data_IF_445875612782
#
_entry.id   IF_445875612782
#
_cell.length_a   1.000
_cell.length_b   1.000
_cell.length_c   1.000
_cell.angle_alpha   90.00
_cell.angle_beta   90.00
_cell.angle_gamma   90.00
#
_symmetry.space_group_name_H-M   'P 1'
#
loop_
_entity.id
_entity.type
_entity.pdbx_description
1 polymer ?
#
# COMPACT_ATOMS: atom_id res chain seq x y z
N UNK A 1 25.36 5.05 0.77
CA UNK A 1 26.07 4.46 0.26
C UNK A 1 26.25 4.75 -1.12
N UNK A 2 28.20 5.12 -1.55
CA UNK A 2 27.81 5.38 -3.06
C UNK A 2 27.53 4.46 -4.33
N UNK A 3 27.17 5.28 -5.37
CA UNK A 3 27.01 4.22 -6.74
C UNK A 3 27.34 3.35 -6.96
N UNK A 4 29.11 3.39 -6.54
CA UNK A 4 30.02 2.49 -6.50
C UNK A 4 30.41 1.44 -5.97
N UNK A 5 29.42 1.51 -4.70
CA UNK A 5 29.92 -0.04 -3.81
C UNK A 5 28.60 -0.58 -3.84
N UNK A 6 27.52 -0.40 -5.01
CA UNK A 6 26.79 -1.31 -5.73
C UNK A 6 27.06 -2.25 -6.94
N UNK A 7 27.67 -1.60 -7.45
CA UNK A 7 28.13 -2.06 -8.67
C UNK A 7 29.33 -2.64 -8.54
N UNK A 8 30.39 -2.87 -7.02
CA UNK A 8 30.83 -4.06 -7.07
C UNK A 8 30.54 -4.75 -6.32
N UNK A 9 29.17 -4.79 -5.06
CA UNK A 9 28.62 -5.64 -4.55
C UNK A 9 28.43 -7.07 -6.04
N UNK A 10 27.25 -6.08 -6.85
CA UNK A 10 26.91 -6.94 -7.90
C UNK A 10 27.70 -7.86 -8.93
N UNK A 11 29.00 -7.26 -8.84
CA UNK A 11 29.88 -7.85 -9.54
C UNK A 11 30.80 -9.57 -8.73
N UNK A 12 30.84 -8.92 -7.45
CA UNK A 12 31.12 -9.99 -6.42
C UNK A 12 29.98 -11.21 -6.64
N UNK A 13 28.62 -11.14 -6.77
CA UNK A 13 27.86 -11.77 -6.69
C UNK A 13 27.54 -12.50 -8.05
N UNK A 14 28.40 -11.90 -9.12
CA UNK A 14 28.36 -12.77 -10.23
C UNK A 14 27.71 -12.08 -11.46
N UNK A 15 27.30 -11.24 -11.18
CA UNK A 15 26.41 -10.21 -12.21
C UNK A 15 27.67 -9.75 -13.52
N UNK A 16 27.43 -9.88 -14.99
CA UNK A 16 28.16 -9.16 -15.62
C UNK A 16 27.91 -7.96 -15.74
N UNK A 17 28.24 -7.03 -16.02
CA UNK A 17 28.65 -5.14 -16.24
C UNK A 17 27.07 -5.28 -17.20
N UNK A 18 27.38 -5.87 -18.40
CA UNK A 18 25.96 -5.93 -19.06
C UNK A 18 24.70 -5.85 -18.37
N UNK A 19 24.77 -6.90 -17.29
CA UNK A 19 23.17 -7.38 -16.82
C UNK A 19 22.97 -5.88 -15.79
N UNK A 20 23.83 -5.58 -15.53
CA UNK A 20 23.98 -4.17 -14.39
C UNK A 20 23.88 -2.78 -14.95
N UNK A 21 24.32 -2.92 -16.09
CA UNK A 21 23.78 -1.78 -16.78
C UNK A 21 22.30 -1.90 -17.65
N UNK A 22 21.56 -3.22 -18.02
CA UNK A 22 20.34 -3.64 -18.08
C UNK A 22 19.60 -3.06 -17.47
N UNK A 23 19.76 -3.91 -15.89
CA UNK A 23 19.27 -3.76 -14.38
C UNK A 23 18.69 -2.13 -14.13
N UNK A 24 20.11 -1.27 -14.35
CA UNK A 24 19.70 0.48 -14.42
C UNK A 24 19.13 0.80 -15.25
N UNK A 25 19.37 0.60 -16.26
CA UNK A 25 18.42 1.44 -17.51
C UNK A 25 16.80 0.59 -17.18
N UNK A 26 16.32 -0.15 -16.49
CA UNK A 26 15.24 -0.50 -16.52
C UNK A 26 14.78 -0.09 -15.00
N UNK A 27 15.32 0.90 -14.04
CA UNK A 27 14.93 1.77 -13.28
C UNK A 27 15.10 0.88 -11.96
N UNK A 28 15.49 -0.39 -12.14
CA UNK A 28 15.87 -1.46 -10.79
C UNK A 28 17.00 -0.88 -9.42
N UNK A 29 16.32 -0.70 -8.45
CA UNK A 29 17.96 -0.38 -7.33
C UNK A 29 18.34 -1.34 -6.69
N UNK A 30 19.57 -1.27 -5.92
CA UNK A 30 20.12 -2.02 -5.12
C UNK A 30 19.60 -3.09 -4.32
N UNK A 31 18.02 -2.66 -3.59
CA UNK A 31 17.73 -3.91 -2.99
C UNK A 31 16.71 -4.35 -3.76
N UNK A 32 15.83 -3.93 -4.70
CA UNK A 32 15.04 -4.76 -5.59
C UNK A 32 15.90 -5.41 -6.75
N UNK A 33 17.28 -5.44 -6.54
CA UNK A 33 18.19 -6.55 -7.38
C UNK A 33 18.53 -7.84 -6.47
N UNK A 34 18.85 -7.34 -4.96
CA UNK A 34 19.15 -8.49 -3.88
C UNK A 34 17.84 -9.33 -3.41
N UNK A 35 16.16 -8.97 -3.32
CA UNK A 35 15.09 -9.59 -3.36
C UNK A 35 14.76 -9.90 -4.47
N UNK A 36 14.94 -9.99 -5.52
CA UNK A 36 14.57 -10.89 -7.02
C UNK A 36 15.79 -12.14 -6.84
N UNK A 37 17.10 -11.69 -6.65
CA UNK A 37 18.54 -12.78 -6.68
C UNK A 37 17.58 -13.95 -5.53
N UNK A 38 17.21 -13.36 -4.31
CA UNK A 38 17.05 -14.03 -2.69
C UNK A 38 15.90 -15.19 -3.39
N UNK A 39 14.91 -14.91 -4.69
CA UNK A 39 13.76 -15.53 -4.55
C UNK A 39 14.47 -16.59 -5.57
N UNK A 40 15.76 -16.76 -6.15
CA UNK A 40 15.82 -17.20 -6.79
C UNK A 40 15.90 -17.32 -8.49
N UNK A 41 15.52 -16.00 -8.88
CA UNK A 41 15.75 -15.74 -10.31
C UNK A 41 16.72 -15.05 -10.83
N UNK A 42 17.33 -15.39 -12.07
CA UNK A 42 18.03 -15.24 -13.01
C UNK A 42 18.06 -13.48 -13.47
N UNK A 43 19.23 -12.51 -13.59
CA UNK A 43 18.69 -11.45 -14.02
C UNK A 43 18.31 -11.88 -15.64
N UNK A 44 17.56 -12.40 -16.50
CA UNK A 44 17.12 -13.05 -17.97
C UNK A 44 16.27 -13.02 -17.54
N UNK A 45 15.44 -13.58 -16.59
CA UNK A 45 14.20 -13.74 -16.24
C UNK A 45 13.68 -12.50 -15.49
N UNK A 46 14.15 -11.29 -15.14
CA UNK A 46 13.72 -9.86 -15.02
C UNK A 46 12.75 -9.50 -15.97
N UNK A 47 13.01 -9.69 -16.96
CA UNK A 47 12.26 -9.03 -18.70
C UNK A 47 10.54 -9.99 -18.08
N UNK A 48 10.79 -10.99 -17.63
CA UNK A 48 9.34 -11.96 -17.90
C UNK A 48 8.67 -11.66 -16.65
N UNK A 49 9.46 -11.18 -15.73
CA UNK A 49 8.54 -10.83 -14.43
C UNK A 49 7.61 -9.86 -14.63
N UNK A 50 8.19 -8.47 -15.01
CA UNK A 50 7.90 -7.54 -15.49
C UNK A 50 6.81 -7.62 -15.90
N UNK A 51 6.46 -8.55 -17.23
CA UNK A 51 5.15 -8.97 -17.95
C UNK A 51 4.01 -9.61 -17.41
N UNK A 52 4.39 -10.24 -15.63
CA UNK A 52 3.31 -11.04 -14.72
C UNK A 52 3.41 -10.39 -13.60
N UNK A 53 4.06 -9.57 -13.17
CA UNK A 53 3.56 -8.89 -11.92
C UNK A 53 3.30 -7.68 -12.21
N UNK A 54 2.04 -7.37 -11.33
CA UNK A 54 1.59 -6.67 -11.26
C UNK A 54 2.50 -5.05 -11.09
N UNK A 55 2.50 -4.15 -11.38
CA UNK A 55 3.19 -2.67 -11.51
C UNK A 55 3.57 -2.64 -10.05
N UNK A 56 4.93 -2.94 -9.20
CA UNK A 56 5.23 -2.06 -8.64
C UNK A 56 4.90 -2.47 -6.87
N UNK A 57 4.71 -3.54 -6.53
CA UNK A 57 3.97 -3.56 -5.34
C UNK A 57 5.02 -4.31 -4.48
N UNK A 58 5.72 -3.08 -3.68
CA UNK A 58 6.60 -3.94 -2.91
C UNK A 58 6.20 -4.97 -2.05
N UNK A 59 6.80 -6.38 -2.09
CA UNK A 59 6.25 -7.22 -1.55
C UNK A 59 6.06 -7.23 -0.27
N UNK A 60 5.00 -6.99 0.51
CA UNK A 60 4.45 -6.82 1.78
C UNK A 60 5.20 -8.25 2.39
N UNK A 61 5.63 -7.88 3.57
CA UNK A 61 5.86 -9.00 4.72
C UNK A 61 5.19 -10.23 4.58
N UNK A 62 4.98 -11.51 3.88
CA UNK A 62 4.45 -12.74 4.20
C UNK A 62 4.13 -12.75 5.33
N UNK A 63 4.86 -12.47 6.65
CA UNK A 63 4.10 -12.67 8.06
C UNK A 63 2.64 -11.79 7.83
N UNK A 64 3.10 -10.47 7.61
CA UNK A 64 1.66 -9.69 7.85
C UNK A 64 0.95 -9.81 7.09
N UNK A 65 0.86 -10.21 5.74
CA UNK A 65 -0.12 -10.65 4.94
C UNK A 65 -0.46 -11.77 5.80
N UNK A 66 -0.04 -13.04 6.22
CA UNK A 66 -0.52 -13.90 7.06
C UNK A 66 -1.75 -13.21 8.15
N UNK A 67 -0.92 -12.24 8.97
CA UNK A 67 -1.78 -12.17 10.12
C UNK A 67 -3.08 -10.98 9.30
N UNK A 68 -2.92 -10.19 8.34
CA UNK A 68 -4.26 -9.72 8.06
C UNK A 68 -5.25 -10.66 7.74
N UNK A 69 -4.59 -11.65 6.94
CA UNK A 69 -5.82 -12.89 6.58
C UNK A 69 -6.72 -13.51 7.85
N UNK A 70 -5.86 -13.58 8.37
CA UNK A 70 -6.44 -14.11 9.74
C UNK A 70 -7.24 -13.29 10.83
N UNK A 71 -6.93 -12.08 10.89
CA UNK A 71 -7.14 -11.14 11.35
C UNK A 71 -8.98 -11.08 10.47
N UNK A 72 -8.75 -10.92 9.23
CA UNK A 72 -10.26 -11.13 8.03
C UNK A 72 -11.12 -11.89 8.28
N UNK A 73 -10.61 -13.42 8.66
CA UNK A 73 -11.32 -14.07 8.70
C UNK A 73 -11.89 -14.57 9.97
N UNK A 74 -11.11 -13.90 11.42
CA UNK A 74 -11.48 -14.12 12.83
C UNK A 74 -12.72 -13.00 12.77
N UNK A 75 -12.58 -12.21 11.94
CA UNK A 75 -13.64 -10.98 11.92
C UNK A 75 -14.93 -11.34 11.44
N UNK A 76 -14.97 -12.32 10.20
CA UNK A 76 -16.53 -12.90 9.35
C UNK A 76 -16.31 -14.04 10.60
N UNK A 77 -15.88 -14.40 10.89
CA UNK A 77 -16.07 -15.67 12.24
C UNK A 77 -17.17 -15.31 13.17
N UNK A 78 -16.20 -14.40 14.35
CA UNK A 78 -16.94 -13.47 14.94
C UNK A 78 -18.60 -12.45 14.14
N UNK A 79 -18.70 -12.31 13.23
CA UNK A 79 -19.89 -11.69 12.57
C UNK A 79 -21.04 -12.70 12.61
N UNK A 80 -20.35 -13.77 12.06
CA UNK A 80 -21.17 -15.16 11.46
C UNK A 80 -21.72 -15.74 13.30
N UNK A 81 -21.01 -15.40 14.15
CA UNK A 81 -21.76 -16.61 15.37
C UNK A 81 -22.65 -15.30 16.65
N UNK A 82 -22.05 -13.99 16.02
CA UNK A 82 -23.01 -13.13 17.26
C UNK A 82 -23.59 -12.01 16.16
N UNK A 83 -23.58 -12.18 14.86
CA UNK A 83 -24.58 -11.06 14.21
C UNK A 83 -24.12 -9.39 14.34
N UNK A 84 -22.17 -9.19 14.71
CA UNK A 84 -21.79 -7.94 15.38
C UNK A 84 -20.35 -8.00 14.83
N UNK A 85 -19.95 -6.50 14.14
CA UNK A 85 -18.59 -6.21 13.82
C UNK A 85 -17.84 -6.26 14.87
N UNK A 86 -16.76 -6.93 14.63
CA UNK A 86 -15.80 -6.30 15.27
C UNK A 86 -15.24 -4.66 14.83
N UNK A 87 -14.49 -3.72 15.94
CA UNK A 87 -14.00 -2.36 15.78
C UNK A 87 -12.57 -2.67 15.45
N UNK A 88 -12.61 -2.90 14.42
CA UNK A 88 -10.81 -3.11 14.33
C UNK A 88 -10.49 -2.60 12.50
N UNK A 89 -11.43 -2.35 12.30
CA UNK A 89 -11.65 -2.36 10.71
C UNK A 89 -10.56 -0.78 9.92
N UNK A 90 -10.08 0.11 10.95
CA UNK A 90 -9.40 1.27 10.94
C UNK A 90 -7.79 0.58 10.57
N UNK A 91 -7.75 -0.13 11.69
CA UNK A 91 -6.49 -0.74 11.75
C UNK A 91 -6.28 -1.74 10.56
N UNK A 92 -7.00 -2.56 10.19
CA UNK A 92 -7.39 -3.55 9.26
C UNK A 92 -7.15 -2.42 7.81
N UNK A 93 -7.50 -1.19 7.88
CA UNK A 93 -7.31 -0.39 6.51
C UNK A 93 -6.59 -0.27 6.06
N UNK A 94 -5.50 0.23 7.14
CA UNK A 94 -4.26 0.67 7.40
C UNK A 94 -3.27 -0.26 6.68
N UNK A 95 -3.62 -1.57 7.69
CA UNK A 95 -2.68 -3.01 6.87
C UNK A 95 -2.87 -3.14 5.78
N UNK A 96 -4.14 -3.21 5.03
CA UNK A 96 -4.13 -3.34 3.52
C UNK A 96 -3.68 -2.34 2.67
N UNK A 97 -3.41 -1.41 3.23
CA UNK A 97 -3.11 0.11 2.73
C UNK A 97 -1.80 -0.07 2.41
N UNK A 98 -0.67 -0.87 3.51
CA UNK A 98 0.42 -1.38 3.36
C UNK A 98 0.58 -2.52 2.71
N UNK A 99 -0.06 -3.46 2.36
CA UNK A 99 -0.10 -5.05 1.91
C UNK A 99 -0.42 -4.32 0.48
N UNK A 100 -1.27 -3.88 -0.50
CA UNK A 100 -1.69 -3.47 -1.30
C UNK A 100 -0.59 -2.88 -2.21
N UNK A 101 -0.50 -2.16 -1.64
CA UNK A 101 0.14 -0.06 -2.26
C UNK A 101 1.28 -0.04 -1.61
N UNK A 102 1.85 -1.02 -0.99
CA UNK A 102 3.06 -0.35 -0.21
C UNK A 102 3.12 0.66 0.34
N UNK A 103 2.70 0.79 0.79
CA UNK A 103 2.50 2.70 1.59
C UNK A 103 3.00 1.97 3.21
N UNK A 104 3.99 2.70 3.51
CA UNK A 104 5.14 2.80 4.86
C UNK A 104 4.75 3.17 5.74
N UNK A 105 3.64 2.71 6.69
CA UNK A 105 3.05 3.12 7.60
C UNK A 105 4.18 4.29 8.91
N UNK A 106 3.50 5.39 9.04
CA UNK A 106 4.10 5.99 10.10
C UNK A 106 4.15 4.93 11.40
N UNK A 107 5.17 5.46 12.40
CA UNK A 107 4.77 4.89 14.01
C UNK A 107 3.50 5.67 14.52
N UNK A 108 2.61 4.67 15.24
CA UNK A 108 1.40 5.07 15.82
C UNK A 108 1.68 6.34 16.64
N UNK A 109 0.17 7.04 16.46
CA UNK A 109 0.22 8.62 17.06
C UNK A 109 1.40 9.63 16.28
N UNK A 110 1.52 9.33 15.06
CA UNK A 110 2.41 10.51 14.11
C UNK A 110 1.47 11.72 13.54
N UNK A 111 1.50 12.85 13.82
CA UNK A 111 0.57 13.85 13.37
C UNK A 111 0.69 13.64 12.22
N UNK A 112 -0.42 14.10 11.11
CA UNK A 112 -0.25 14.83 10.04
C UNK A 112 -1.09 14.07 8.46
N UNK A 113 -0.17 12.63 9.10
CA UNK A 113 -0.67 11.13 7.92
C UNK A 113 -0.61 9.91 8.65
N UNK A 114 -0.83 9.37 7.85
CA UNK A 114 -1.37 7.77 8.27
C UNK A 114 -0.10 7.18 7.42
N UNK A 115 0.92 7.18 6.69
CA UNK A 115 1.77 7.00 5.89
C UNK A 115 2.34 7.40 5.23
N UNK A 116 3.65 6.82 3.96
CA UNK A 116 3.94 7.41 2.67
C UNK A 116 4.42 6.61 1.61
N UNK A 117 3.78 7.22 0.52
CA UNK A 117 3.57 5.95 -0.73
C UNK A 117 4.86 7.12 -1.38
N UNK A 118 6.24 6.58 -2.22
CA UNK A 118 7.02 7.71 -2.59
C UNK A 118 6.98 8.58 -1.87
N UNK A 119 6.91 9.64 -2.57
CA UNK A 119 7.00 11.39 -2.21
C UNK A 119 5.35 11.74 -1.61
N UNK A 120 4.84 11.04 -1.77
CA UNK A 120 3.46 11.46 -0.85
C UNK A 120 3.20 11.11 0.49
N UNK A 121 2.28 12.12 0.95
CA UNK A 121 2.39 11.53 2.32
C UNK A 121 0.39 11.21 2.12
N UNK A 122 0.55 10.19 2.56
CA UNK A 122 -0.95 9.72 3.29
C UNK A 122 -1.94 9.60 4.18
N UNK A 123 -3.19 10.01 3.97
CA UNK A 123 -3.92 10.05 4.95
C UNK A 123 -5.08 8.69 4.55
N UNK A 124 -5.18 8.11 5.42
CA UNK A 124 -6.27 7.03 5.04
C UNK A 124 -7.58 6.61 5.90
N UNK A 125 -8.64 6.46 5.52
CA UNK A 125 -9.50 6.64 5.73
C UNK A 125 -11.03 5.27 5.35
N UNK A 126 -11.30 4.47 6.34
CA UNK A 126 -11.47 3.24 6.30
C UNK A 126 -13.22 3.50 6.34
N UNK A 127 -14.18 3.36 5.53
CA UNK A 127 -15.29 2.44 5.15
C UNK A 127 -15.66 1.28 5.94
N UNK A 128 -16.00 1.19 7.13
CA UNK A 128 -16.45 -0.40 7.85
C UNK A 128 -17.81 -0.90 7.38
N UNK A 129 -17.82 -2.13 7.41
CA UNK A 129 -19.27 -3.24 6.54
C UNK A 129 -20.07 -2.28 7.54
N UNK A 130 -20.23 -2.09 8.40
CA UNK A 130 -21.99 -1.47 8.98
C UNK A 130 -22.40 -0.38 8.39
N UNK A 131 -21.33 0.56 7.91
CA UNK A 131 -21.33 1.75 7.03
C UNK A 131 -22.55 1.79 6.16
N UNK A 132 -23.64 2.34 6.10
CA UNK A 132 -24.49 2.25 5.20
C UNK A 132 -24.36 3.72 3.90
N UNK A 133 -23.12 4.32 4.94
CA UNK A 133 -22.53 5.74 3.97
C UNK A 133 -21.16 5.60 3.10
N UNK A 134 -21.16 6.47 1.98
CA UNK A 134 -20.15 6.29 1.45
C UNK A 134 -19.33 7.06 1.09
N UNK A 135 -19.24 7.90 2.43
CA UNK A 135 -18.56 9.50 3.02
C UNK A 135 -17.53 8.85 3.75
N UNK A 136 -16.48 9.80 3.91
CA UNK A 136 -15.48 9.77 5.05
C UNK A 136 -14.97 11.41 5.10
N UNK A 137 -14.72 11.39 6.67
CA UNK A 137 -14.57 12.91 6.87
C UNK A 137 -12.99 12.88 7.09
N UNK A 138 -12.16 14.17 6.98
CA UNK A 138 -10.82 13.81 7.06
C UNK A 138 -10.41 15.51 7.48
N UNK A 139 -9.29 15.43 8.97
CA UNK A 139 -9.30 16.70 9.31
C UNK A 139 -7.86 17.72 7.72
N UNK A 140 -8.96 19.03 7.84
CA UNK A 140 -8.12 19.70 6.90
C UNK A 140 -6.23 20.08 7.18
N UNK A 141 -6.42 20.28 8.98
CA UNK A 141 -5.03 20.39 9.46
C UNK A 141 -4.20 19.17 9.02
N UNK A 142 -4.41 18.11 8.62
CA UNK A 142 -3.30 17.44 8.34
C UNK A 142 -2.61 17.51 7.44
N UNK A 143 -1.19 16.94 7.36
CA UNK A 143 -0.14 16.96 6.62
C UNK A 143 0.12 16.37 5.59
N UNK A 144 -1.02 15.66 4.60
CA UNK A 144 -1.12 14.99 3.49
C UNK A 144 -1.61 15.29 2.16
N UNK A 145 -0.82 14.67 1.10
CA UNK A 145 -0.93 15.17 -0.33
C UNK A 145 -2.39 14.05 -1.01
N UNK A 146 -2.55 13.10 -0.46
CA UNK A 146 -3.06 12.35 -1.08
C UNK A 146 -4.15 11.71 0.30
N UNK A 147 -5.49 11.30 0.27
CA UNK A 147 -6.74 10.32 0.55
C UNK A 147 -5.91 8.88 -0.21
N UNK A 148 -6.46 8.04 0.35
CA UNK A 148 -6.61 6.33 0.12
C UNK A 148 -7.95 6.20 1.41
N UNK A 149 -9.33 6.00 0.40
CA UNK A 149 -10.33 5.52 1.02
C UNK A 149 -9.98 4.21 0.94
N UNK A 150 -10.21 3.03 2.15
CA UNK A 150 -10.07 1.90 1.97
C UNK A 150 -11.72 1.72 2.29
N UNK A 151 -12.25 0.88 1.76
CA UNK A 151 -13.67 0.64 1.66
C UNK A 151 -14.15 -1.07 1.86
N UNK A 152 -14.60 -1.58 2.97
CA UNK A 152 -14.59 -3.06 3.34
C UNK A 152 -16.02 -3.31 3.21
N UNK A 153 -16.05 -4.21 2.25
CA UNK A 153 -17.71 -4.40 1.44
C UNK A 153 -18.85 -5.60 3.26
N UNK A 154 -19.83 -5.66 2.42
CA UNK A 154 -20.53 -6.46 4.00
C UNK A 154 -20.02 -7.98 3.39
N UNK A 155 -19.42 -8.87 2.47
CA UNK A 155 -18.68 -9.45 2.35
C UNK A 155 -17.05 -10.04 3.12
N UNK A 156 -16.59 -8.89 3.64
CA UNK A 156 -15.22 -8.80 3.92
C UNK A 156 -14.29 -8.57 2.62
N UNK A 157 -14.46 -8.06 1.93
CA UNK A 157 -13.30 -7.85 0.67
C UNK A 157 -13.07 -5.99 0.67
N UNK A 158 -12.20 -6.01 0.57
CA UNK A 158 -11.23 -4.44 0.17
C UNK A 158 -10.95 -4.05 -0.54
N UNK A 159 -11.63 -3.00 -1.22
CA UNK A 159 -11.33 -1.93 -2.16
C UNK A 159 -10.72 -0.10 -1.20
N UNK A 160 -9.63 -0.12 -2.59
CA UNK A 160 -9.06 1.18 -2.28
C UNK A 160 -9.09 2.26 -3.27
N UNK A 161 -9.40 3.27 -3.02
CA UNK A 161 -9.48 4.70 -3.95
C UNK A 161 -8.16 5.69 -3.41
N UNK A 162 -7.29 5.91 -4.13
CA UNK A 162 -6.77 7.06 -4.15
C UNK A 162 -7.76 8.47 -4.34
N UNK A 163 -7.54 9.85 -3.37
CA UNK A 163 -8.22 11.60 -4.03
C UNK A 163 -7.03 12.13 -3.78
N UNK A 164 -6.81 13.04 -4.50
CA UNK A 164 -5.21 14.18 -4.35
C UNK A 164 -6.00 15.32 -3.61
N UNK A 165 -6.00 15.32 -2.97
CA UNK A 165 -5.92 16.31 -1.51
C UNK A 165 -6.90 17.65 -2.29
N UNK A 166 -5.99 18.09 -3.55
CA UNK A 166 -6.42 19.45 -3.71
C UNK A 166 -8.41 18.89 -4.52
N UNK A 167 -8.27 17.92 -4.69
CA UNK A 167 -10.04 17.57 -5.27
C UNK A 167 -10.89 16.86 -3.86
N UNK A 168 -10.76 17.38 -2.93
CA UNK A 168 -11.45 17.22 -1.49
C UNK A 168 -12.60 18.45 -1.40
N UNK A 169 -13.84 18.26 -0.83
CA UNK A 169 -14.47 19.64 -1.00
C UNK A 169 -14.04 20.65 0.18
N UNK A 170 -14.28 21.86 -0.64
CA UNK A 170 -13.94 23.21 -0.08
C UNK A 170 -14.72 23.69 0.47
N UNK A 171 -13.95 24.49 1.55
CA UNK A 171 -15.22 25.07 2.65
C UNK A 171 -14.20 25.42 3.66
N UNK A 172 -14.66 25.94 5.06
CA UNK A 172 -13.83 26.71 6.09
C UNK A 172 -14.24 25.67 7.39
N UNK A 173 -14.91 24.99 7.10
CA UNK A 173 -15.07 23.58 8.37
C UNK A 173 -13.05 22.98 8.91
N UNK A 174 -13.45 22.66 10.15
CA UNK A 174 -12.38 21.77 10.52
C UNK A 174 -11.68 20.95 9.77
N UNK A 175 -13.07 19.83 8.86
CA UNK A 175 -13.07 18.52 8.17
C UNK A 175 -13.10 18.98 6.40
N UNK A 176 -12.72 18.49 6.08
CA UNK A 176 -12.90 18.16 4.78
C UNK A 176 -14.37 16.50 4.22
N UNK A 177 -14.82 16.76 3.53
CA UNK A 177 -15.67 15.59 3.17
C UNK A 177 -15.11 14.93 1.86
N UNK A 178 -15.24 12.95 1.71
CA UNK A 178 -14.51 12.66 0.48
C UNK A 178 -15.64 11.77 0.29
N UNK A 179 -15.71 11.36 -0.58
CA UNK A 179 -16.99 9.81 -1.31
C UNK A 179 -16.57 8.93 -2.30
N UNK A 180 -16.65 7.79 -1.23
CA UNK A 180 -16.20 6.46 -2.23
C UNK A 180 -17.20 6.79 -3.62
N UNK A 181 -16.37 6.75 -5.36
CA UNK A 181 -17.13 6.71 -6.22
C UNK A 181 -16.89 5.07 -6.46
N UNK A 182 -18.18 4.60 -7.11
CA UNK A 182 -18.13 3.24 -8.06
C UNK A 182 -17.04 3.28 -9.71
N UNK A 183 -16.89 4.65 -9.72
CA UNK A 183 -16.51 4.63 -10.99
C UNK A 183 -14.89 4.69 -10.85
N UNK A 184 -14.76 3.50 -10.95
CA UNK A 184 -13.37 2.88 -11.53
C UNK A 184 -12.99 3.62 -12.77
N UNK A 185 -12.08 5.32 -12.79
CA UNK A 185 -11.69 5.78 -13.66
C UNK A 185 -10.56 5.25 -14.03
N UNK A 186 -10.48 3.80 -15.01
CA UNK A 186 -8.93 3.43 -15.44
C UNK A 186 -7.92 4.58 -15.54
#
# INVERSE_FOLDING_TARGET
MSDWDFLHDMHNEGYSPDQIADAAACGYNPDDIVDIAALGFSPNEWQTIDDELPSSHSIADPELVMIFESLVDNAKSFYTLTNRYLQIWGELGELYAEIEYGIKRHKPHTRGSDGKLGNDFIEIKTISPEKNGEQVKVKRAGNFNKLLIVKVTQNFTFEGQFIARKNLSKGEGKHATASWSNNKNT
#
